data_IF_634744984991
#
_entry.id   IF_634744984991
#
_cell.length_a   1.000
_cell.length_b   1.000
_cell.length_c   1.000
_cell.angle_alpha   90.00
_cell.angle_beta   90.00
_cell.angle_gamma   90.00
#
_symmetry.space_group_name_H-M   'P 1'
#
loop_
_entity.id
_entity.type
_entity.pdbx_description
1 polymer ?
#
# COMPACT_ATOMS: atom_id res chain seq x y z
N UNK A 1 29.34 9.11 -8.42
CA UNK A 1 29.56 10.42 -9.05
C UNK A 1 29.38 9.34 -10.20
N UNK A 2 30.72 8.56 -10.08
CA UNK A 2 30.46 7.78 -11.75
C UNK A 2 29.09 7.06 -11.74
N UNK A 3 28.84 5.87 -11.06
CA UNK A 3 27.59 5.24 -10.48
C UNK A 3 26.35 5.80 -11.33
N UNK A 4 25.88 7.30 -10.79
CA UNK A 4 25.09 8.13 -10.60
C UNK A 4 24.95 9.03 -12.38
N UNK A 5 26.18 9.16 -12.26
CA UNK A 5 26.01 9.48 -13.97
C UNK A 5 26.01 8.40 -14.93
N UNK A 6 26.50 7.73 -14.83
CA UNK A 6 26.27 6.39 -15.90
C UNK A 6 24.67 6.02 -15.84
N UNK A 7 24.18 5.69 -14.52
CA UNK A 7 22.37 5.37 -14.48
C UNK A 7 21.65 6.55 -14.83
N UNK A 8 21.99 7.83 -14.67
CA UNK A 8 21.15 9.03 -14.98
C UNK A 8 20.82 8.93 -16.97
N UNK A 9 22.03 9.20 -17.22
CA UNK A 9 22.66 9.07 -18.62
C UNK A 9 21.86 8.02 -19.32
N UNK A 10 21.88 6.87 -18.71
CA UNK A 10 21.02 5.37 -19.15
C UNK A 10 19.38 5.51 -18.99
N UNK A 11 18.45 6.67 -18.29
CA UNK A 11 17.65 6.57 -18.26
C UNK A 11 16.93 5.95 -16.98
N UNK A 12 17.66 5.48 -15.69
CA UNK A 12 17.32 4.90 -14.66
C UNK A 12 17.40 3.49 -15.36
N UNK A 13 18.10 2.71 -16.06
CA UNK A 13 18.26 1.29 -16.64
C UNK A 13 18.78 0.28 -15.25
N UNK A 14 18.46 -0.89 -15.22
CA UNK A 14 18.58 -1.62 -13.72
C UNK A 14 20.02 -2.54 -14.13
N UNK A 15 20.26 -3.13 -13.32
CA UNK A 15 21.53 -3.59 -12.42
C UNK A 15 22.65 -4.00 -13.92
N UNK A 16 21.97 -4.93 -14.91
CA UNK A 16 23.33 -5.37 -15.72
C UNK A 16 23.18 -4.33 -16.82
N UNK A 17 21.95 -3.60 -17.69
CA UNK A 17 22.61 -2.61 -18.40
C UNK A 17 23.37 -1.39 -17.75
N UNK A 18 23.25 -1.15 -16.57
CA UNK A 18 24.57 -0.07 -16.05
C UNK A 18 25.79 -0.49 -15.68
N UNK A 19 25.74 -1.80 -14.98
CA UNK A 19 27.10 -3.19 -14.91
C UNK A 19 27.89 -2.50 -16.41
N UNK A 20 26.92 -3.32 -17.35
CA UNK A 20 27.68 -3.10 -18.59
C UNK A 20 28.55 -1.89 -19.23
N UNK A 21 27.86 -0.85 -18.84
CA UNK A 21 28.41 0.46 -19.46
C UNK A 21 29.38 0.96 -18.15
N UNK A 22 29.38 0.68 -17.41
CA UNK A 22 30.46 1.01 -16.22
C UNK A 22 31.71 -0.03 -16.54
N UNK A 23 31.51 -1.20 -16.98
CA UNK A 23 33.07 -2.30 -17.03
C UNK A 23 32.86 -1.69 -18.44
N UNK A 24 32.57 -1.39 -19.42
CA UNK A 24 33.76 -1.03 -20.50
C UNK A 24 34.36 -0.04 -20.36
N UNK A 25 34.39 0.65 -19.28
CA UNK A 25 35.76 1.71 -19.24
C UNK A 25 36.32 1.44 -17.68
N UNK A 26 35.43 1.07 -16.43
CA UNK A 26 35.84 1.13 -15.26
C UNK A 26 35.63 -0.26 -15.08
N UNK A 27 36.97 -0.93 -13.98
CA UNK A 27 36.85 -1.87 -13.40
C UNK A 27 36.99 -1.82 -11.88
N UNK A 28 36.79 -2.55 -10.71
CA UNK A 28 37.09 -2.89 -9.59
C UNK A 28 36.75 -3.52 -8.67
N UNK A 29 37.60 -4.09 -7.55
CA UNK A 29 36.96 -5.98 -7.43
C UNK A 29 35.44 -5.84 -6.81
N UNK A 30 34.79 -4.48 -6.28
CA UNK A 30 33.51 -4.54 -5.90
C UNK A 30 32.38 -3.86 -6.77
N UNK A 31 33.04 -3.50 -7.89
CA UNK A 31 31.64 -3.02 -8.76
C UNK A 31 30.54 -3.84 -8.48
N UNK A 32 30.12 -4.81 -8.42
CA UNK A 32 29.21 -5.20 -8.02
C UNK A 32 28.17 -4.94 -6.71
N UNK A 33 28.84 -4.91 -5.98
CA UNK A 33 28.03 -4.66 -4.93
C UNK A 33 27.61 -3.02 -4.92
N UNK A 34 28.87 -2.02 -5.02
CA UNK A 34 28.54 -0.83 -5.02
C UNK A 34 27.60 -0.24 -5.83
N UNK A 35 27.75 -0.69 -7.03
CA UNK A 35 26.13 -0.57 -8.28
C UNK A 35 24.68 -1.42 -7.78
N UNK A 36 24.56 -2.51 -7.05
CA UNK A 36 23.66 -3.09 -6.43
C UNK A 36 23.23 -1.99 -5.49
N UNK A 37 23.99 -1.48 -4.74
CA UNK A 37 24.08 -0.72 -2.96
C UNK A 37 23.70 0.83 -4.28
N UNK A 38 23.88 1.05 -5.18
CA UNK A 38 23.50 2.91 -5.49
C UNK A 38 21.83 2.57 -5.99
N UNK A 39 21.81 1.57 -7.08
CA UNK A 39 20.85 1.31 -7.73
C UNK A 39 19.23 1.26 -6.57
N UNK A 40 20.22 0.57 -5.69
CA UNK A 40 18.54 0.10 -4.22
C UNK A 40 18.44 1.54 -3.45
N UNK A 41 19.33 2.38 -3.87
CA UNK A 41 19.35 3.48 -3.06
C UNK A 41 19.12 4.99 -3.86
N UNK A 42 18.59 4.57 -5.15
CA UNK A 42 18.91 5.66 -6.05
C UNK A 42 16.64 6.08 -5.88
N UNK A 43 16.82 7.46 -5.59
CA UNK A 43 15.71 7.72 -5.33
C UNK A 43 14.36 7.72 -6.14
N UNK A 44 14.84 8.08 -7.15
CA UNK A 44 13.37 8.20 -8.43
C UNK A 44 13.19 6.62 -8.91
N UNK A 45 14.46 5.86 -8.80
CA UNK A 45 13.89 3.77 -8.94
C UNK A 45 12.78 3.91 -7.60
N UNK A 46 13.40 4.28 -6.27
CA UNK A 46 12.32 3.60 -5.40
C UNK A 46 11.14 4.08 -5.26
N UNK A 47 10.79 5.80 -5.61
CA UNK A 47 9.20 6.22 -5.62
C UNK A 47 8.74 5.30 -7.06
N UNK A 48 9.26 5.15 -8.10
CA UNK A 48 8.65 4.29 -9.32
C UNK A 48 8.99 2.54 -9.56
N UNK A 49 9.42 2.22 -8.16
CA UNK A 49 9.22 0.71 -8.32
C UNK A 49 7.84 0.47 -7.64
N UNK A 50 7.78 -1.14 -8.01
CA UNK A 50 6.59 -1.76 -8.19
C UNK A 50 6.30 -2.80 -7.62
N UNK A 51 7.11 -2.67 -6.94
CA UNK A 51 7.60 -3.47 -5.81
C UNK A 51 7.31 -3.35 -4.60
N UNK A 52 6.39 -3.76 -3.93
CA UNK A 52 5.97 -3.61 -2.80
C UNK A 52 6.35 -4.19 -1.41
N UNK A 53 6.37 -3.65 -0.11
CA UNK A 53 6.36 -4.22 0.75
C UNK A 53 5.39 -5.04 1.18
N UNK A 54 5.16 -6.68 1.10
CA UNK A 54 4.41 -7.42 1.54
C UNK A 54 4.38 -7.71 3.07
N UNK A 55 3.25 -7.07 3.33
CA UNK A 55 2.62 -7.25 4.81
C UNK A 55 2.07 -8.47 5.37
N UNK A 56 2.80 -9.29 5.72
CA UNK A 56 2.71 -11.01 6.31
C UNK A 56 1.13 -11.08 6.41
N UNK A 57 0.20 -11.67 6.36
CA UNK A 57 -1.53 -11.81 6.59
C UNK A 57 -1.47 -11.99 8.24
N UNK A 58 -2.33 -11.28 8.51
CA UNK A 58 -2.08 -11.00 10.55
C UNK A 58 -3.32 -11.81 10.70
N UNK A 59 -3.07 -12.85 11.27
CA UNK A 59 -4.01 -13.88 12.12
C UNK A 59 -4.84 -13.03 13.11
N UNK A 60 -6.34 -12.72 12.86
CA UNK A 60 -7.10 -12.43 13.91
C UNK A 60 -7.43 -12.82 15.44
N UNK A 61 -6.81 -12.78 16.32
CA UNK A 61 -7.64 -13.58 17.22
C UNK A 61 -8.90 -13.49 17.75
N UNK A 62 -9.62 -14.45 17.78
CA UNK A 62 -11.03 -14.90 17.84
C UNK A 62 -11.82 -14.17 19.24
N UNK A 63 -12.69 -12.85 19.06
CA UNK A 63 -13.21 -12.25 20.51
C UNK A 63 -14.38 -12.97 20.66
N UNK A 64 -14.95 -12.84 21.73
CA UNK A 64 -16.13 -13.04 22.08
C UNK A 64 -17.14 -12.84 21.48
N UNK A 65 -18.64 -13.27 21.12
CA UNK A 65 -19.46 -12.81 20.62
C UNK A 65 -19.89 -11.03 20.85
N UNK A 66 -20.23 -10.14 20.01
CA UNK A 66 -20.46 -8.89 20.10
C UNK A 66 -19.40 -8.32 21.27
N UNK A 67 -18.18 -8.52 20.91
CA UNK A 67 -17.30 -7.97 22.00
C UNK A 67 -16.15 -6.95 20.55
N UNK A 68 -16.32 -7.17 19.66
CA UNK A 68 -15.60 -6.40 18.74
C UNK A 68 -16.69 -6.48 17.42
N UNK A 69 -16.72 -5.27 16.89
CA UNK A 69 -17.85 -5.25 16.07
C UNK A 69 -16.73 -4.14 14.48
N UNK A 70 -17.17 -4.49 13.66
CA UNK A 70 -16.39 -3.98 12.63
C UNK A 70 -17.75 -2.92 12.16
N UNK A 71 -17.59 -1.50 11.76
CA UNK A 71 -18.44 -0.45 11.48
C UNK A 71 -17.81 -0.09 9.79
N UNK A 72 -18.79 -0.07 8.80
CA UNK A 72 -18.84 0.65 7.74
C UNK A 72 -19.47 1.68 7.20
N UNK A 73 -19.61 2.67 6.59
CA UNK A 73 -20.41 3.61 5.56
C UNK A 73 -20.52 3.02 4.51
N UNK A 74 -21.50 2.88 3.85
CA UNK A 74 -21.68 2.78 2.41
C UNK A 74 -22.41 3.84 1.69
N UNK A 75 -22.37 4.78 0.85
CA UNK A 75 -23.60 5.65 0.10
C UNK A 75 -23.77 5.02 -1.18
N UNK A 76 -24.97 4.91 -1.47
CA UNK A 76 -26.74 3.88 -2.20
C UNK A 76 -27.20 5.49 -2.63
N UNK A 77 -27.85 5.07 -3.90
CA UNK A 77 -28.56 5.50 -5.14
C UNK A 77 -29.91 6.16 -3.69
N UNK A 78 -30.50 7.82 -4.03
CA UNK A 78 -31.03 8.18 -3.13
C UNK A 78 -32.43 7.30 -2.96
N UNK A 79 -33.05 7.05 -1.78
CA UNK A 79 -34.48 6.20 -1.59
C UNK A 79 -35.25 7.04 -0.16
N UNK A 80 -36.30 7.92 -0.59
CA UNK A 80 -36.94 8.21 0.47
C UNK A 80 -36.05 9.62 1.50
N UNK A 81 -35.21 10.04 0.69
CA UNK A 81 -34.19 10.89 1.39
C UNK A 81 -33.35 10.46 2.14
N UNK A 82 -32.80 8.64 2.04
CA UNK A 82 -31.67 8.17 2.56
C UNK A 82 -30.15 8.22 1.66
N UNK A 83 -29.48 7.96 1.80
CA UNK A 83 -28.68 7.88 0.64
C UNK A 83 -27.24 7.32 1.64
N UNK A 84 -27.10 6.71 2.26
CA UNK A 84 -26.30 5.96 2.97
C UNK A 84 -27.27 4.58 3.49
N UNK A 85 -26.07 3.96 4.13
CA UNK A 85 -26.23 2.15 4.83
C UNK A 85 -25.05 2.89 5.71
N UNK A 86 -25.26 2.16 7.16
CA UNK A 86 -24.25 1.93 7.81
C UNK A 86 -24.74 0.10 8.12
N UNK A 87 -23.62 -0.23 8.00
CA UNK A 87 -23.16 -1.72 8.51
C UNK A 87 -22.49 -2.14 9.51
N UNK A 88 -23.14 -2.54 10.82
CA UNK A 88 -21.57 -3.56 12.13
C UNK A 88 -21.87 -4.41 11.87
N UNK A 89 -20.82 -5.81 11.63
CA UNK A 89 -20.11 -6.77 11.61
C UNK A 89 -19.80 -7.34 12.86
N UNK A 90 -20.32 -8.31 13.09
CA UNK A 90 -19.44 -8.97 14.28
C UNK A 90 -18.21 -9.67 14.09
N UNK A 91 -17.11 -9.79 14.85
CA UNK A 91 -15.31 -9.97 14.17
C UNK A 91 -15.61 -11.59 14.46
N UNK A 92 -16.48 -12.30 15.48
CA UNK A 92 -16.48 -13.37 15.39
C UNK A 92 -17.64 -14.54 14.46
N UNK A 93 -18.93 -13.93 14.85
CA UNK A 93 -20.09 -14.52 13.79
C UNK A 93 -20.03 -14.40 12.63
N UNK A 94 -19.29 -13.17 12.24
CA UNK A 94 -20.14 -12.49 11.00
C UNK A 94 -21.43 -11.81 11.34
N UNK A 95 -22.50 -11.88 12.25
CA UNK A 95 -23.82 -11.39 12.34
C UNK A 95 -23.72 -9.85 12.16
N UNK A 96 -24.45 -9.50 11.17
CA UNK A 96 -24.71 -8.03 10.53
C UNK A 96 -25.73 -7.42 11.17
N UNK A 97 -25.92 -6.29 11.46
CA UNK A 97 -26.86 -4.94 11.72
C UNK A 97 -26.89 -4.10 10.88
N UNK A 98 -28.00 -2.88 10.74
CA UNK A 98 -27.85 -2.12 9.38
C UNK A 98 -28.90 -1.32 10.14
N UNK A 99 -28.26 0.40 9.73
CA UNK A 99 -29.03 1.35 9.27
C UNK A 99 -28.91 2.29 8.03
N UNK A 100 -30.41 2.62 7.47
CA UNK A 100 -30.54 3.72 6.66
C UNK A 100 -30.49 5.32 6.94
N UNK A 101 -28.76 5.95 6.66
CA UNK A 101 -28.45 7.15 6.82
C UNK A 101 -29.11 8.31 6.07
N UNK A 102 -29.74 9.72 6.35
CA UNK A 102 -29.93 10.37 5.22
C UNK A 102 -28.19 11.08 5.21
N UNK A 103 -27.67 11.31 6.15
CA UNK A 103 -26.07 12.04 5.96
C UNK A 103 -25.20 11.05 6.82
N UNK A 104 -23.63 11.01 6.45
CA UNK A 104 -22.85 10.88 7.47
C UNK A 104 -22.43 11.43 8.06
N UNK A 105 -23.12 11.39 9.18
CA UNK A 105 -21.79 12.57 10.51
C UNK A 105 -21.77 11.71 11.52
N UNK A 106 -20.79 11.89 12.30
CA UNK A 106 -20.28 11.08 13.37
C UNK A 106 -21.44 11.40 14.35
N UNK A 107 -22.48 11.90 14.90
CA UNK A 107 -23.44 12.06 15.77
C UNK A 107 -24.47 10.66 14.74
N UNK A 108 -24.80 10.76 13.48
CA UNK A 108 -25.66 9.68 12.69
C UNK A 108 -25.16 8.21 13.21
N UNK A 109 -23.59 8.29 12.88
CA UNK A 109 -23.03 7.00 12.78
C UNK A 109 -22.95 6.25 14.26
N UNK A 110 -22.59 7.53 15.52
CA UNK A 110 -22.93 7.24 16.87
C UNK A 110 -23.94 6.48 17.59
N UNK A 111 -25.10 7.33 16.82
CA UNK A 111 -26.41 6.70 17.25
C UNK A 111 -26.83 5.33 16.91
N UNK A 112 -26.18 5.03 15.38
CA UNK A 112 -25.87 2.92 15.24
C UNK A 112 -25.34 2.56 16.56
#
# INVERSE_FOLDING_TARGET
RLLQETHDKLGHKGFYSTRCTVADHFWWPSLDKDLAWYLKTCHQCQIHSVQKVVIPPTVTIPVPLFRKAYTDSMHMPTSHGFSYIVQARCSLSAWAEFCMLRTETARMLGAF
#
